data_IF_295273983994
#
_entry.id   IF_295273983994
#
_cell.length_a   1.000
_cell.length_b   1.000
_cell.length_c   1.000
_cell.angle_alpha   90.00
_cell.angle_beta   90.00
_cell.angle_gamma   90.00
#
_symmetry.space_group_name_H-M   'P 1'
#
loop_
_entity.id
_entity.type
_entity.pdbx_description
1 polymer ?
#
# COMPACT_ATOMS: atom_id res chain seq x y z
N UNK A 1 7.65 16.89 -26.86
CA UNK A 1 7.48 15.92 -25.86
C UNK A 1 9.01 15.59 -24.95
N UNK A 2 9.07 15.89 -23.85
CA UNK A 2 10.59 15.41 -23.37
C UNK A 2 9.68 14.52 -22.57
N UNK A 3 11.26 13.73 -22.54
CA UNK A 3 10.90 12.41 -21.12
C UNK A 3 12.02 12.34 -19.94
N UNK A 4 11.78 12.68 -19.22
CA UNK A 4 12.86 12.54 -17.88
C UNK A 4 13.05 11.02 -17.56
N UNK A 5 13.96 10.76 -17.30
CA UNK A 5 14.15 9.47 -16.66
C UNK A 5 15.10 9.32 -15.85
N UNK A 6 15.17 8.76 -14.72
CA UNK A 6 16.20 8.73 -12.98
C UNK A 6 16.06 7.04 -12.83
N UNK A 7 16.48 6.50 -11.65
CA UNK A 7 16.57 5.42 -11.21
C UNK A 7 14.31 5.39 -10.53
N UNK A 8 13.40 4.80 -10.53
CA UNK A 8 12.15 4.44 -10.32
C UNK A 8 11.11 5.64 -10.86
N UNK A 9 11.91 6.54 -11.85
CA UNK A 9 11.11 7.47 -12.00
C UNK A 9 11.38 7.31 -13.94
N UNK A 10 10.00 7.49 -14.84
CA UNK A 10 9.98 7.82 -15.97
C UNK A 10 8.63 8.69 -16.27
N UNK A 11 8.91 9.86 -16.29
CA UNK A 11 7.83 10.66 -16.78
C UNK A 11 7.81 11.52 -18.04
N UNK A 12 6.80 11.65 -18.55
CA UNK A 12 6.62 12.29 -20.11
C UNK A 12 5.71 13.86 -19.77
N UNK A 13 6.03 14.38 -20.34
CA UNK A 13 5.62 15.60 -20.81
C UNK A 13 5.69 16.87 -21.41
N UNK A 14 5.27 17.91 -21.48
CA UNK A 14 5.77 19.66 -22.22
C UNK A 14 6.16 20.52 -21.41
N UNK A 15 6.65 21.46 -22.19
CA UNK A 15 7.25 22.73 -21.41
C UNK A 15 8.27 22.28 -20.18
N UNK A 16 9.16 21.53 -20.48
CA UNK A 16 10.52 20.79 -19.69
C UNK A 16 11.02 22.06 -19.38
N UNK A 17 11.71 22.29 -18.10
CA UNK A 17 12.37 23.15 -17.28
C UNK A 17 13.24 22.45 -16.71
N UNK A 18 14.32 21.68 -16.65
CA UNK A 18 14.95 21.12 -15.71
C UNK A 18 16.97 21.00 -15.67
N UNK A 19 16.85 21.19 -14.53
CA UNK A 19 18.49 21.69 -13.56
C UNK A 19 19.08 20.41 -13.46
N UNK A 20 19.93 19.87 -13.78
CA UNK A 20 20.29 18.46 -13.43
C UNK A 20 21.66 18.60 -12.74
N UNK A 21 21.81 19.22 -12.64
CA UNK A 21 22.51 19.51 -10.94
C UNK A 21 22.46 20.19 -9.61
N UNK A 22 21.28 20.67 -9.74
CA UNK A 22 20.90 20.37 -8.60
C UNK A 22 19.22 19.97 -8.51
N UNK A 23 19.09 19.15 -9.10
CA UNK A 23 17.57 18.10 -9.41
C UNK A 23 16.39 18.73 -8.95
N UNK A 24 16.35 20.24 -9.82
CA UNK A 24 15.21 21.08 -9.78
C UNK A 24 14.44 21.29 -10.99
N UNK A 25 13.33 21.59 -11.13
CA UNK A 25 12.44 21.84 -12.34
C UNK A 25 11.11 21.96 -12.72
N UNK A 26 10.58 22.01 -13.38
CA UNK A 26 9.26 21.82 -13.90
C UNK A 26 8.92 21.32 -15.03
N UNK A 27 7.60 20.97 -14.99
CA UNK A 27 6.81 20.19 -16.33
C UNK A 27 5.47 19.67 -16.16
N UNK A 28 4.77 20.16 -17.45
CA UNK A 28 3.47 20.28 -17.56
C UNK A 28 3.25 19.15 -18.71
N UNK A 29 1.98 18.88 -18.50
CA UNK A 29 1.53 17.52 -18.57
C UNK A 29 1.89 16.54 -18.95
N UNK A 30 2.30 16.16 -17.05
CA UNK A 30 2.91 14.68 -17.40
C UNK A 30 1.87 13.11 -17.48
N UNK A 31 2.89 12.26 -17.97
CA UNK A 31 2.10 11.20 -17.80
C UNK A 31 3.13 10.27 -17.33
N UNK A 32 2.97 8.93 -16.31
CA UNK A 32 4.04 8.28 -16.24
C UNK A 32 4.66 7.46 -15.17
N UNK A 33 5.40 6.79 -14.72
CA UNK A 33 6.03 5.80 -14.00
C UNK A 33 6.56 6.28 -12.80
N UNK A 34 6.36 6.85 -11.09
CA UNK A 34 7.02 6.62 -10.20
C UNK A 34 6.89 5.88 -9.12
N UNK A 35 7.92 4.95 -8.77
CA UNK A 35 7.89 4.22 -7.63
C UNK A 35 6.85 2.93 -8.18
N UNK A 36 6.67 2.29 -9.10
CA UNK A 36 5.75 1.89 -9.62
C UNK A 36 4.26 1.98 -10.07
N UNK A 37 3.95 3.15 -9.53
CA UNK A 37 2.73 3.84 -9.45
C UNK A 37 2.77 4.66 -10.93
N UNK A 38 1.28 4.67 -11.40
CA UNK A 38 1.00 5.50 -12.24
C UNK A 38 0.49 6.32 -12.34
N UNK A 39 1.28 7.89 -12.74
CA UNK A 39 0.90 8.64 -12.48
C UNK A 39 0.53 9.94 -13.56
N UNK A 40 -0.34 10.81 -13.50
CA UNK A 40 -0.89 11.81 -14.53
C UNK A 40 -1.14 13.48 -13.82
N UNK A 41 -0.81 14.44 -13.95
CA UNK A 41 -0.71 15.16 -13.23
C UNK A 41 -0.78 16.59 -14.38
N UNK A 42 -1.62 17.44 -14.45
CA UNK A 42 -1.26 19.30 -14.97
C UNK A 42 0.17 19.92 -14.93
N UNK A 43 0.61 19.56 -13.70
CA UNK A 43 2.33 19.77 -13.76
C UNK A 43 2.83 19.42 -12.56
N UNK A 44 3.84 19.32 -12.88
CA UNK A 44 5.32 18.73 -12.08
C UNK A 44 6.47 19.71 -11.64
N UNK A 45 6.23 19.82 -10.14
CA UNK A 45 7.84 20.35 -9.72
C UNK A 45 8.90 19.45 -9.44
N UNK A 46 9.57 19.60 -9.54
CA UNK A 46 11.02 18.43 -8.98
C UNK A 46 12.02 18.95 -7.99
N UNK A 47 12.35 18.70 -6.67
CA UNK A 47 13.17 18.68 -5.62
C UNK A 47 13.97 18.20 -5.76
N UNK A 48 15.01 18.44 -5.19
CA UNK A 48 15.96 17.46 -4.14
C UNK A 48 16.01 15.88 -4.00
N UNK A 49 14.73 15.99 -3.41
CA UNK A 49 14.07 14.57 -2.39
C UNK A 49 12.95 14.95 -2.06
N UNK A 50 12.25 15.75 -3.06
CA UNK A 50 10.37 15.66 -3.69
C UNK A 50 9.88 15.88 -5.09
N UNK A 51 9.36 15.40 -5.36
CA UNK A 51 8.46 15.37 -6.44
C UNK A 51 6.63 16.14 -5.89
N UNK A 52 6.59 16.87 -6.38
CA UNK A 52 5.33 17.85 -6.63
C UNK A 52 4.24 17.25 -7.70
N UNK A 53 3.31 17.09 -7.59
CA UNK A 53 2.27 16.63 -9.17
C UNK A 53 0.91 17.42 -8.53
N UNK A 54 0.47 18.56 -9.33
CA UNK A 54 -0.48 19.47 -9.24
C UNK A 54 -1.90 19.19 -10.25
N UNK A 55 -2.82 18.44 -9.52
CA UNK A 55 -4.27 18.03 -9.99
C UNK A 55 -3.96 16.52 -11.04
N UNK A 56 -3.34 15.98 -9.93
CA UNK A 56 -3.20 14.62 -10.22
C UNK A 56 -3.42 13.39 -10.12
N UNK A 57 -3.39 12.39 -10.76
CA UNK A 57 -3.87 10.84 -10.86
C UNK A 57 -2.90 9.67 -10.24
N UNK A 58 -3.01 9.10 -9.21
CA UNK A 58 -1.95 8.06 -9.60
C UNK A 58 -2.65 6.51 -8.75
N UNK A 59 -2.33 5.58 -9.50
CA UNK A 59 -2.79 4.08 -9.41
C UNK A 59 -1.20 3.23 -9.67
N UNK A 60 -1.84 2.05 -9.28
CA UNK A 60 -0.95 0.99 -9.62
C UNK A 60 -2.07 -0.05 -10.72
N UNK A 61 -2.81 0.12 -11.25
CA UNK A 61 -3.55 -0.10 -12.11
C UNK A 61 -3.16 0.42 -13.57
N UNK A 62 -2.34 -1.18 -14.56
CA UNK A 62 -1.81 -0.55 -15.68
C UNK A 62 -2.53 -0.51 -16.48
N UNK A 63 -4.25 -0.15 -16.54
CA UNK A 63 -5.20 -0.14 -17.57
C UNK A 63 -5.21 1.05 -18.13
N UNK A 64 -5.47 0.92 -19.39
CA UNK A 64 -5.76 2.56 -20.02
C UNK A 64 -6.92 2.93 -18.85
N UNK A 65 -7.65 2.77 -18.95
CA UNK A 65 -8.95 2.93 -17.86
C UNK A 65 -8.91 2.19 -16.65
N UNK A 66 -8.04 2.90 -15.71
CA UNK A 66 -7.76 2.19 -14.32
C UNK A 66 -9.03 1.87 -13.35
N UNK A 67 -9.36 0.69 -12.78
CA UNK A 67 -10.51 0.21 -12.04
C UNK A 67 -10.24 1.24 -10.59
N UNK A 68 -9.61 1.82 -10.54
CA UNK A 68 -9.09 2.33 -9.40
C UNK A 68 -7.76 3.13 -9.43
N UNK A 69 -8.17 4.85 -8.94
CA UNK A 69 -7.21 5.31 -9.01
C UNK A 69 -7.15 6.71 -7.51
N UNK A 70 -6.55 7.15 -7.63
CA UNK A 70 -6.61 8.24 -6.27
C UNK A 70 -6.81 9.83 -7.28
N UNK A 71 -7.29 10.57 -6.79
CA UNK A 71 -6.98 12.12 -7.37
C UNK A 71 -6.59 12.83 -6.70
N UNK A 72 -6.10 13.59 -6.70
CA UNK A 72 -6.01 14.84 -5.41
C UNK A 72 -5.58 16.37 -6.11
N UNK A 73 -5.70 17.38 -5.53
CA UNK A 73 -4.95 18.70 -5.90
C UNK A 73 -3.79 18.95 -6.26
N UNK A 74 -3.24 18.10 -5.14
CA UNK A 74 -1.40 18.31 -4.89
C UNK A 74 -1.13 16.90 -4.12
N UNK A 75 -0.35 16.54 -4.99
CA UNK A 75 0.67 15.03 -4.38
C UNK A 75 1.86 15.18 -4.35
N UNK A 76 2.82 14.70 -2.71
CA UNK A 76 3.71 15.21 -2.93
C UNK A 76 4.46 13.28 -3.02
N UNK A 77 5.60 13.11 -3.68
CA UNK A 77 5.93 12.14 -3.99
C UNK A 77 7.49 12.44 -3.04
N UNK A 78 8.10 11.74 -2.07
CA UNK A 78 9.04 11.31 -0.93
C UNK A 78 9.48 10.14 -1.77
N UNK A 79 10.66 10.09 -2.86
CA UNK A 79 11.03 8.75 -3.31
C UNK A 79 11.58 7.93 -2.45
N UNK A 80 11.01 6.21 -2.30
CA UNK A 80 10.89 5.39 -1.33
C UNK A 80 11.29 5.70 0.61
N UNK A 81 10.50 6.92 0.55
CA UNK A 81 9.89 6.91 1.90
C UNK A 81 8.16 7.51 2.01
N UNK A 82 7.80 7.97 1.31
CA UNK A 82 6.28 8.67 1.29
C UNK A 82 5.65 9.11 0.60
N UNK A 83 4.40 8.92 0.30
CA UNK A 83 3.39 9.70 -0.85
C UNK A 83 2.06 10.55 -0.07
N UNK A 84 2.04 11.50 0.14
CA UNK A 84 1.57 12.61 0.36
C UNK A 84 0.55 13.17 -0.50
N UNK A 85 -1.35 13.15 -0.82
CA UNK A 85 -1.96 13.38 -1.07
C UNK A 85 -2.87 14.53 -0.37
N UNK A 86 -3.15 15.73 -1.03
CA UNK A 86 -4.27 16.72 -0.48
C UNK A 86 -5.25 16.91 -1.37
N UNK A 87 -6.79 16.95 -0.61
CA UNK A 87 -7.68 17.23 -1.27
C UNK A 87 -7.63 15.68 -2.13
N UNK A 88 -7.53 14.60 -1.69
CA UNK A 88 -7.78 13.36 -2.17
C UNK A 88 -8.68 12.90 -2.22
N UNK A 89 -9.04 12.03 -3.21
CA UNK A 89 -10.71 11.15 -3.62
C UNK A 89 -9.76 9.68 -3.99
N UNK A 90 -10.12 8.71 -3.56
CA UNK A 90 -10.53 7.35 -4.16
C UNK A 90 -11.56 6.89 -4.74
N UNK A 91 -11.05 7.14 -6.06
CA UNK A 91 -12.06 6.71 -6.97
C UNK A 91 -11.82 4.85 -7.38
N UNK A 92 -12.96 4.36 -7.94
CA UNK A 92 -13.44 2.94 -8.15
C UNK A 92 -14.13 3.27 -9.46
N UNK A 93 -14.40 2.75 -10.58
CA UNK A 93 -14.19 3.27 -11.61
C UNK A 93 -14.26 4.84 -12.01
N UNK A 94 -15.77 4.85 -12.00
CA UNK A 94 -16.29 6.23 -11.94
C UNK A 94 -17.36 6.76 -10.58
N UNK A 95 -17.00 6.23 -9.73
CA UNK A 95 -17.68 6.31 -8.40
C UNK A 95 -16.46 6.91 -7.26
N UNK A 96 -16.59 7.90 -6.55
CA UNK A 96 -16.02 8.49 -5.30
C UNK A 96 -16.29 7.43 -4.36
N UNK A 97 -15.33 6.62 -3.73
CA UNK A 97 -15.84 5.67 -2.66
C UNK A 97 -15.31 6.75 -1.17
N UNK A 98 -14.49 7.49 -1.23
CA UNK A 98 -13.78 8.03 -0.55
C UNK A 98 -13.01 8.99 -0.34
N UNK A 99 -13.50 10.27 0.75
CA UNK A 99 -12.38 12.04 0.27
C UNK A 99 -11.99 11.88 1.72
N UNK A 100 -10.72 12.88 1.60
CA UNK A 100 -10.22 13.03 2.33
C UNK A 100 -9.27 14.69 2.20
N UNK A 101 -9.07 15.56 3.01
CA UNK A 101 -8.10 16.38 2.85
C UNK A 101 -6.53 15.91 2.92
N UNK A 102 -6.29 14.89 3.48
CA UNK A 102 -5.01 14.41 3.51
C UNK A 102 -4.70 13.11 3.38
N UNK A 103 -4.20 12.72 2.55
CA UNK A 103 -4.24 11.04 2.41
C UNK A 103 -2.96 10.72 2.29
N UNK A 104 -1.81 9.94 3.71
CA UNK A 104 -0.40 9.12 3.67
C UNK A 104 -0.08 7.87 3.36
N UNK A 105 0.59 7.51 2.85
CA UNK A 105 1.20 6.41 2.48
C UNK A 105 2.48 6.08 2.23
N UNK A 106 3.43 5.21 3.26
CA UNK A 106 4.73 4.73 3.24
C UNK A 106 5.29 4.18 1.95
N UNK A 107 6.36 4.33 1.10
CA UNK A 107 7.04 3.64 0.24
C UNK A 107 8.01 3.48 0.36
N UNK A 108 8.07 2.19 -0.08
CA UNK A 108 9.71 1.30 -0.46
C UNK A 108 9.55 0.48 0.91
N UNK A 109 8.84 0.28 1.55
CA UNK A 109 8.11 -1.24 2.32
C UNK A 109 6.79 -1.83 2.14
N UNK A 110 7.79 -3.11 1.35
CA UNK A 110 6.31 -3.93 1.34
C UNK A 110 5.36 -4.23 2.48
N UNK A 111 5.86 -4.08 3.76
CA UNK A 111 5.50 -4.81 5.20
C UNK A 111 4.26 -4.07 5.75
N UNK A 112 4.52 -2.52 5.72
CA UNK A 112 3.91 -1.57 6.97
C UNK A 112 2.33 -1.63 6.28
N UNK A 113 1.47 -2.33 7.24
CA UNK A 113 0.04 -1.90 6.92
C UNK A 113 -0.34 -0.94 7.12
N UNK A 114 -0.84 -0.33 5.93
CA UNK A 114 -1.25 1.35 5.80
C UNK A 114 -1.86 1.49 6.81
N UNK A 115 -1.97 2.61 7.80
CA UNK A 115 -2.96 3.21 8.29
C UNK A 115 -4.62 3.85 7.60
N UNK A 116 -4.60 3.55 6.19
CA UNK A 116 -5.48 4.41 4.70
C UNK A 116 -6.05 3.00 4.77
N UNK A 117 -7.36 2.81 3.82
CA UNK A 117 -7.96 1.80 3.59
C UNK A 117 -7.22 1.52 2.17
N UNK A 118 -6.85 0.24 1.65
CA UNK A 118 -6.47 -0.09 0.54
C UNK A 118 -7.22 -0.56 -0.56
N UNK A 119 -7.65 0.08 -1.64
CA UNK A 119 -8.31 -0.16 -2.30
C UNK A 119 -7.93 -0.88 -3.45
N UNK A 120 -8.69 -2.28 -4.62
CA UNK A 120 -8.15 -2.51 -5.52
C UNK A 120 -8.76 -3.77 -6.05
N UNK A 121 -8.95 -4.42 -7.19
CA UNK A 121 -9.21 -5.06 -7.84
C UNK A 121 -8.71 -6.34 -8.37
N UNK A 122 -9.36 -7.52 -8.13
CA UNK A 122 -8.78 -9.02 -8.35
C UNK A 122 -10.06 -9.96 -8.32
N UNK A 123 -9.62 -11.14 -8.45
CA UNK A 123 -10.70 -12.68 -8.61
C UNK A 123 -11.60 -12.36 -8.25
N UNK A 124 -11.99 -11.72 -6.45
CA UNK A 124 -12.96 -11.72 -5.64
C UNK A 124 -14.01 -10.35 -5.82
N UNK A 125 -13.45 -9.39 -7.22
CA UNK A 125 -14.27 -7.82 -7.34
C UNK A 125 -13.48 -7.15 -7.00
N UNK A 126 -13.87 -5.52 -6.51
CA UNK A 126 -13.09 -4.50 -6.22
C UNK A 126 -13.32 -5.30 -4.63
N UNK A 127 -12.08 -4.93 -3.68
CA UNK A 127 -11.83 -5.07 -2.16
C UNK A 127 -11.46 -3.50 -1.76
N UNK A 128 -11.79 -3.30 -0.41
CA UNK A 128 -11.36 -2.48 0.03
C UNK A 128 -11.06 -2.94 1.46
N UNK A 129 -9.17 -3.27 1.82
CA UNK A 129 -9.13 -3.51 3.04
C UNK A 129 -8.66 -2.40 4.05
N UNK A 130 -8.60 -2.46 5.14
CA UNK A 130 -8.03 -1.78 6.73
C UNK A 130 -8.00 -2.38 7.21
N UNK A 131 -6.26 -2.22 7.87
CA UNK A 131 -5.73 -2.53 8.89
C UNK A 131 -5.41 -1.91 9.87
N UNK A 132 -6.07 -1.76 10.78
CA UNK A 132 -6.00 -1.68 12.42
C UNK A 132 -5.32 -2.21 13.22
N UNK A 133 -4.24 -1.54 14.00
CA UNK A 133 -3.17 -2.12 14.97
C UNK A 133 -3.12 -1.01 16.36
N UNK A 134 -3.16 -1.48 17.42
CA UNK A 134 -3.26 -0.70 18.38
C UNK A 134 -2.63 -1.28 20.04
N UNK A 135 -1.67 -0.51 19.92
CA UNK A 135 -0.77 -1.36 21.37
C UNK A 135 -1.52 -0.89 22.64
N UNK A 136 -2.13 -2.22 23.56
CA UNK A 136 -2.46 -2.07 24.57
C UNK A 136 -1.67 -2.16 25.71
N UNK A 137 -0.17 -2.79 25.81
CA UNK A 137 0.41 -2.82 26.89
C UNK A 137 1.99 -3.81 26.80
N UNK A 138 2.90 -3.18 26.73
CA UNK A 138 4.31 -3.30 26.51
C UNK A 138 4.33 -3.66 24.35
N UNK A 139 4.42 -5.03 24.60
CA UNK A 139 4.54 -5.68 23.10
C UNK A 139 3.29 -6.33 22.33
N UNK A 140 2.04 -6.00 23.64
CA UNK A 140 0.88 -6.55 23.24
C UNK A 140 0.38 -5.46 22.73
N UNK A 141 -0.56 -5.85 21.21
CA UNK A 141 -1.33 -4.94 20.48
C UNK A 141 -2.66 -6.03 20.13
N UNK A 142 -3.47 -5.26 19.53
CA UNK A 142 -4.51 -5.30 19.20
C UNK A 142 -4.88 -5.11 17.83
N UNK A 143 -5.17 -5.97 17.00
CA UNK A 143 -5.33 -5.95 15.56
C UNK A 143 -7.00 -6.08 15.26
N UNK A 144 -7.05 -5.68 13.60
CA UNK A 144 -8.54 -5.72 13.33
C UNK A 144 -8.17 -5.31 11.69
N UNK A 145 -8.38 -6.51 10.70
CA UNK A 145 -8.51 -6.37 9.56
C UNK A 145 -9.87 -6.29 8.71
N UNK A 146 -10.29 -5.12 8.51
CA UNK A 146 -11.70 -4.66 7.78
C UNK A 146 -11.54 -5.35 6.43
N UNK A 147 -11.81 -6.25 6.07
CA UNK A 147 -11.65 -7.17 4.50
C UNK A 147 -13.58 -6.67 3.84
N UNK A 148 -13.77 -5.72 2.89
CA UNK A 148 -14.27 -5.37 1.94
C UNK A 148 -14.67 -6.45 0.31
N UNK A 149 -15.46 -7.34 0.13
CA UNK A 149 -15.01 -7.67 -1.33
C UNK A 149 -16.23 -7.68 -1.95
N UNK A 150 -16.62 -6.89 -3.40
CA UNK A 150 -17.91 -7.43 -3.80
C UNK A 150 -18.62 -8.38 -4.41
N UNK A 151 -17.46 -9.26 -4.33
CA UNK A 151 -18.53 -10.66 -4.77
C UNK A 151 -19.16 -11.45 -3.07
N UNK A 152 -18.01 -10.98 -2.15
CA UNK A 152 -17.83 -11.73 -0.84
C UNK A 152 -18.41 -11.38 0.49
N UNK A 153 -18.78 -9.83 0.23
CA UNK A 153 -19.21 -8.94 1.19
C UNK A 153 -18.12 -8.86 2.13
N UNK A 154 -18.17 -8.32 3.59
CA UNK A 154 -17.13 -8.07 4.66
C UNK A 154 -16.75 -9.44 5.09
N UNK A 155 -15.66 -9.11 5.08
CA UNK A 155 -14.59 -10.54 5.49
C UNK A 155 -13.97 -10.10 6.79
N UNK A 156 -14.16 -9.46 7.67
CA UNK A 156 -13.42 -8.80 9.14
C UNK A 156 -12.77 -10.26 9.47
N UNK A 157 -11.15 -10.13 10.15
CA UNK A 157 -10.52 -10.71 11.15
C UNK A 157 -9.92 -9.71 12.17
N UNK A 158 -9.90 -10.31 13.14
CA UNK A 158 -9.05 -9.46 14.14
C UNK A 158 -8.50 -10.41 15.53
N UNK A 159 -7.68 -10.03 15.96
CA UNK A 159 -7.09 -10.89 17.21
C UNK A 159 -5.80 -9.80 18.25
N UNK A 160 -5.13 -10.42 18.94
CA UNK A 160 -4.07 -9.71 20.12
C UNK A 160 -2.33 -10.45 19.15
N UNK A 161 -1.72 -9.74 19.17
CA UNK A 161 -0.55 -10.31 18.45
C UNK A 161 0.33 -10.19 19.94
N UNK A 162 1.58 -10.41 20.31
CA UNK A 162 2.57 -10.16 21.53
C UNK A 162 3.75 -10.43 20.36
N UNK A 163 4.55 -9.36 20.07
CA UNK A 163 6.12 -9.38 20.00
C UNK A 163 7.24 -10.03 20.63
N UNK A 164 7.76 -10.94 20.60
CA UNK A 164 9.12 -10.78 21.47
C UNK A 164 10.24 -10.60 20.28
N UNK A 165 11.69 -10.86 20.83
CA UNK A 165 12.80 -10.41 20.01
C UNK A 165 13.19 -11.23 18.82
N UNK A 166 12.64 -13.03 18.82
CA UNK A 166 12.95 -13.71 17.88
C UNK A 166 11.36 -13.99 17.25
N UNK A 167 10.19 -14.04 17.61
CA UNK A 167 9.07 -14.48 17.66
C UNK A 167 7.58 -13.53 17.54
N UNK A 168 6.92 -14.04 16.76
CA UNK A 168 5.84 -13.24 17.48
C UNK A 168 4.47 -14.18 17.85
N UNK A 169 3.63 -13.85 18.81
CA UNK A 169 2.46 -14.79 19.34
C UNK A 169 1.04 -14.59 18.95
N UNK A 170 0.25 -15.03 18.13
CA UNK A 170 -0.74 -14.54 17.77
C UNK A 170 -2.14 -15.26 18.00
N UNK A 171 -3.03 -14.65 18.50
CA UNK A 171 -4.15 -15.17 19.12
C UNK A 171 -5.52 -14.40 17.71
N UNK A 172 -5.83 -15.11 16.95
CA UNK A 172 -7.20 -14.41 16.15
C UNK A 172 -8.03 -15.16 15.54
N UNK A 173 -9.17 -14.81 15.07
CA UNK A 173 -10.41 -15.24 14.84
C UNK A 173 -10.92 -14.48 13.47
N UNK A 174 -11.71 -14.82 12.97
CA UNK A 174 -12.20 -14.12 11.28
C UNK A 174 -12.15 -15.06 10.13
N UNK A 175 -12.55 -14.12 9.15
CA UNK A 175 -12.50 -14.94 8.20
C UNK A 175 -11.23 -14.80 6.99
N UNK A 176 -10.81 -15.56 6.93
CA UNK A 176 -9.36 -15.43 5.53
C UNK A 176 -9.62 -16.11 4.56
N UNK A 177 -8.51 -15.81 3.60
CA UNK A 177 -8.73 -16.23 2.31
C UNK A 177 -7.10 -17.20 2.36
N UNK A 178 -7.11 -18.20 2.01
CA UNK A 178 -5.95 -19.71 1.83
C UNK A 178 -5.26 -19.58 0.87
N UNK A 179 -4.66 -20.08 0.52
CA UNK A 179 -3.70 -20.27 -0.29
C UNK A 179 -3.90 -20.72 -1.61
N UNK A 180 -5.27 -21.21 -1.39
CA UNK A 180 -6.17 -21.85 -2.73
C UNK A 180 -7.29 -20.42 -3.08
N UNK A 181 -7.00 -19.58 -2.53
CA UNK A 181 -7.99 -18.54 -2.43
C UNK A 181 -9.56 -18.81 -2.51
N UNK A 182 -9.67 -19.91 -1.39
CA UNK A 182 -10.87 -20.52 -0.14
C UNK A 182 -11.13 -19.72 0.65
N UNK A 183 -11.90 -19.26 0.81
CA UNK A 183 -12.61 -18.61 2.03
C UNK A 183 -12.78 -19.35 3.90
N UNK A 184 -12.04 -19.28 4.32
CA UNK A 184 -12.25 -20.03 5.66
C UNK A 184 -12.48 -19.40 6.67
N UNK A 185 -13.33 -19.40 7.88
CA UNK A 185 -13.24 -19.34 9.06
C UNK A 185 -12.73 -19.82 10.19
N UNK A 186 -11.46 -18.78 10.81
CA UNK A 186 -10.64 -19.71 11.94
C UNK A 186 -11.31 -19.13 13.26
N UNK A 187 -11.79 -20.14 14.22
CA UNK A 187 -12.64 -19.95 14.99
C UNK A 187 -11.84 -20.73 17.12
N UNK A 188 -10.69 -19.80 17.71
CA UNK A 188 -9.72 -18.88 17.01
C UNK A 188 -8.76 -19.99 16.98
N UNK A 189 -7.27 -19.29 16.29
CA UNK A 189 -6.20 -19.69 15.64
C UNK A 189 -5.32 -19.42 17.02
N UNK A 190 -4.47 -19.72 17.29
CA UNK A 190 -3.48 -19.85 18.22
C UNK A 190 -2.08 -19.83 17.25
N UNK A 191 -1.36 -18.57 16.97
CA UNK A 191 0.02 -19.09 16.17
C UNK A 191 1.18 -18.82 17.05
N UNK A 192 2.35 -19.34 16.38
CA UNK A 192 3.83 -19.22 16.82
C UNK A 192 4.61 -18.95 15.75
N UNK A 193 4.86 -17.50 15.17
CA UNK A 193 5.65 -17.15 14.08
C UNK A 193 7.26 -16.89 14.88
N UNK A 194 8.16 -17.66 14.34
CA UNK A 194 9.54 -17.40 14.66
C UNK A 194 10.00 -16.61 13.57
N UNK A 195 10.49 -15.22 13.51
CA UNK A 195 11.05 -14.76 12.55
C UNK A 195 12.30 -15.29 11.64
N UNK A 196 12.89 -15.41 10.62
CA UNK A 196 13.69 -15.93 9.89
C UNK A 196 15.21 -15.96 10.38
N UNK A 197 15.83 -17.00 10.35
CA UNK A 197 17.06 -16.83 11.13
C UNK A 197 17.75 -17.60 9.90
N UNK A 198 19.42 -17.00 10.14
CA UNK A 198 19.95 -17.39 8.61
C UNK A 198 20.57 -18.57 9.27
N UNK A 199 20.83 -19.61 8.53
CA UNK A 199 21.92 -20.75 8.72
C UNK A 199 22.89 -20.40 9.08
N UNK A 200 23.77 -20.25 10.26
CA UNK A 200 25.53 -20.12 10.23
C UNK A 200 25.73 -19.19 9.24
N UNK A 201 26.31 -19.19 8.13
CA UNK A 201 27.19 -18.39 7.22
C UNK A 201 26.57 -18.56 5.71
N UNK A 202 25.61 -19.38 6.04
CA UNK A 202 25.52 -19.92 4.40
C UNK A 202 24.30 -18.96 3.83
N UNK A 203 24.08 -19.15 2.81
CA UNK A 203 22.82 -17.97 2.53
C UNK A 203 21.52 -18.26 2.82
N UNK A 204 21.18 -19.20 3.17
CA UNK A 204 20.27 -19.84 3.67
C UNK A 204 19.30 -19.40 5.04
N UNK A 205 18.20 -19.11 5.27
CA UNK A 205 17.34 -18.70 6.00
C UNK A 205 15.92 -19.93 6.50
N UNK A 206 15.78 -20.20 7.60
CA UNK A 206 14.73 -21.04 7.76
C UNK A 206 13.88 -19.68 9.16
N UNK A 207 12.21 -20.43 8.81
CA UNK A 207 11.62 -19.76 9.67
C UNK A 207 10.97 -20.86 10.10
N UNK A 208 9.79 -20.80 11.16
CA UNK A 208 9.09 -21.71 11.97
C UNK A 208 7.52 -21.41 11.98
N UNK A 209 6.36 -21.53 11.57
CA UNK A 209 4.47 -21.32 11.97
C UNK A 209 4.85 -22.12 12.29
N UNK A 210 4.05 -22.29 13.62
CA UNK A 210 3.29 -23.31 14.42
C UNK A 210 1.49 -22.90 14.91
N UNK A 211 0.67 -23.78 13.98
CA UNK A 211 -0.91 -22.96 14.56
C UNK A 211 -1.72 -24.14 14.98
N UNK A 212 -2.41 -23.81 15.73
CA UNK A 212 -3.79 -24.72 15.97
C UNK A 212 -4.70 -23.83 16.55
N UNK A 213 -6.01 -24.52 15.93
CA UNK A 213 -7.50 -23.92 15.90
C UNK A 213 -8.55 -25.17 15.13
N UNK A 214 -9.31 -24.17 15.26
CA UNK A 214 -10.42 -24.52 14.45
C UNK A 214 -10.79 -23.92 13.46
N UNK A 215 -10.79 -24.37 12.08
CA UNK A 215 -11.20 -23.84 10.87
C UNK A 215 -12.77 -24.68 10.18
N UNK A 216 -13.58 -23.43 9.80
CA UNK A 216 -14.39 -24.16 9.00
C UNK A 216 -14.41 -23.41 7.90
#
# INVERSE_FOLDING_TARGET
KTVLTQPDLKLNGYETDYNYGDKTGTMKKVDGVVNHKIVKGNSVEFYPNEIVIYNGTITKCPAKKPDYHISAKRIEIYPNVKLIAYDAKVWVRDKVLYSTSKYETKLGQEKQKSAYPTVGYNSDGIYVKQHLEENIYGNLAAFADLDYYSKHGFRPHYGLINYFKGAELIVEQGKFQDGDDDWIKKMPEFRVSFYPQKVFDLPWHYSVNLSRGKWE
#
